data_IF_997526984815
#
_entry.id   IF_997526984815
#
_cell.length_a   1.000
_cell.length_b   1.000
_cell.length_c   1.000
_cell.angle_alpha   90.00
_cell.angle_beta   90.00
_cell.angle_gamma   90.00
#
_symmetry.space_group_name_H-M   'P 1'
#
loop_
_entity.id
_entity.type
_entity.pdbx_description
1 polymer ?
#
# COMPACT_ATOMS: atom_id res chain seq x y z
N UNK A 1 -30.67 1.23 3.71
CA UNK A 1 -31.08 -0.34 2.39
C UNK A 1 -29.78 -1.31 1.95
N UNK A 2 -29.16 -1.20 1.46
CA UNK A 2 -28.08 -2.06 1.64
C UNK A 2 -26.92 -2.43 2.93
N UNK A 3 -26.80 -1.41 3.69
CA UNK A 3 -26.32 -1.42 5.03
C UNK A 3 -27.18 -1.38 6.02
N UNK A 4 -27.86 -1.29 6.49
CA UNK A 4 -28.84 -1.05 7.92
C UNK A 4 -28.99 -2.51 8.05
N UNK A 5 -29.01 -3.61 7.34
CA UNK A 5 -29.00 -5.39 7.27
C UNK A 5 -27.70 -5.99 7.96
N UNK A 6 -26.59 -5.26 7.93
CA UNK A 6 -25.56 -5.88 8.43
C UNK A 6 -24.90 -5.51 10.09
N UNK A 7 -25.53 -4.34 10.34
CA UNK A 7 -24.70 -4.22 11.59
C UNK A 7 -25.09 -4.72 12.75
N UNK A 8 -26.23 -5.56 13.02
CA UNK A 8 -26.62 -7.36 14.11
C UNK A 8 -25.70 -8.24 14.20
N UNK A 9 -25.10 -8.65 13.30
CA UNK A 9 -24.02 -10.06 13.67
C UNK A 9 -23.06 -10.20 12.48
N UNK A 10 -21.88 -9.39 12.51
CA UNK A 10 -20.99 -10.10 11.30
C UNK A 10 -19.99 -10.93 12.47
N UNK A 11 -20.51 -11.85 12.30
CA UNK A 11 -19.03 -12.52 12.63
C UNK A 11 -18.32 -12.85 11.10
N UNK A 12 -17.15 -12.79 11.47
CA UNK A 12 -16.39 -12.81 10.66
C UNK A 12 -15.92 -14.05 9.88
N UNK A 13 -16.23 -13.75 8.05
CA UNK A 13 -15.90 -15.09 7.37
C UNK A 13 -15.12 -15.76 8.07
N UNK A 14 -15.07 -17.06 8.54
CA UNK A 14 -14.03 -18.19 8.78
C UNK A 14 -13.50 -18.53 7.39
N UNK A 15 -12.31 -18.20 7.49
CA UNK A 15 -10.65 -17.99 6.53
C UNK A 15 -11.18 -16.74 5.74
N UNK A 16 -10.18 -16.19 5.79
CA UNK A 16 -9.41 -15.21 4.64
C UNK A 16 -9.01 -16.08 3.54
N UNK A 17 -9.60 -16.36 2.41
CA UNK A 17 -9.34 -17.15 1.43
C UNK A 17 -7.89 -15.74 1.01
N UNK A 18 -6.96 -16.34 0.83
CA UNK A 18 -5.48 -15.73 0.12
C UNK A 18 -5.03 -16.93 -0.80
N UNK A 19 -4.58 -16.46 -2.10
CA UNK A 19 -4.28 -16.85 -3.20
C UNK A 19 -2.80 -18.28 -3.26
N UNK A 20 -3.36 -19.33 -3.16
CA UNK A 20 -2.13 -20.23 -3.18
C UNK A 20 -1.10 -20.14 -3.78
N UNK A 21 -0.24 -20.13 -2.79
CA UNK A 21 1.05 -20.08 -3.71
C UNK A 21 2.07 -21.12 -4.37
N UNK A 22 1.96 -20.88 -5.52
CA UNK A 22 2.91 -22.24 -5.77
C UNK A 22 4.36 -22.53 -5.33
N UNK A 23 4.34 -23.83 -4.86
CA UNK A 23 5.24 -24.39 -3.85
C UNK A 23 6.74 -24.21 -5.15
N UNK A 24 7.44 -22.75 -4.55
CA UNK A 24 8.70 -22.51 -5.59
C UNK A 24 10.16 -22.33 -4.27
N UNK A 25 11.26 -22.93 -4.61
CA UNK A 25 12.32 -22.56 -4.14
C UNK A 25 12.85 -21.57 -3.99
N UNK A 26 13.05 -21.21 -2.48
CA UNK A 26 13.71 -19.78 -2.41
C UNK A 26 14.88 -19.66 -2.97
N UNK A 27 15.20 -18.75 -3.89
CA UNK A 27 16.12 -18.41 -4.35
C UNK A 27 16.56 -17.40 -3.64
N UNK A 28 17.44 -16.86 -2.98
CA UNK A 28 17.94 -15.80 -2.35
C UNK A 28 18.70 -14.40 -3.26
N UNK A 29 18.88 -15.66 -4.73
CA UNK A 29 20.02 -13.83 -5.38
C UNK A 29 18.75 -12.89 -6.11
N UNK A 30 17.50 -13.41 -6.21
CA UNK A 30 16.44 -12.62 -6.74
C UNK A 30 16.70 -11.45 -5.47
N UNK A 31 15.95 -9.76 -6.15
CA UNK A 31 15.88 -8.83 -4.96
C UNK A 31 14.21 -9.40 -4.60
N UNK A 32 13.49 -9.69 -5.02
CA UNK A 32 12.33 -9.88 -4.35
C UNK A 32 11.88 -11.83 -4.14
N UNK A 33 11.13 -11.94 -3.52
CA UNK A 33 10.50 -13.15 -3.19
C UNK A 33 9.21 -13.65 -3.94
N UNK A 34 8.98 -12.65 -5.00
CA UNK A 34 7.65 -12.26 -5.86
C UNK A 34 7.81 -13.07 -6.60
N UNK A 35 7.37 -14.14 -6.82
CA UNK A 35 7.27 -15.28 -8.72
C UNK A 35 6.53 -14.44 -9.39
N UNK A 36 6.48 -14.57 -11.07
CA UNK A 36 6.15 -14.00 -12.11
C UNK A 36 5.05 -15.04 -12.03
N UNK A 37 4.66 -16.20 -11.88
CA UNK A 37 3.60 -17.14 -11.85
C UNK A 37 2.77 -16.41 -10.80
N UNK A 38 3.21 -16.29 -9.75
CA UNK A 38 2.32 -15.87 -8.34
C UNK A 38 1.11 -14.77 -8.84
N UNK A 39 2.50 -13.35 -10.05
CA UNK A 39 1.43 -11.92 -10.11
C UNK A 39 -0.01 -12.76 -10.63
N UNK A 40 0.52 -13.41 -11.71
CA UNK A 40 -0.88 -13.45 -12.83
C UNK A 40 -1.94 -14.24 -11.75
N UNK A 41 -1.81 -15.00 -10.79
CA UNK A 41 -2.71 -15.57 -9.78
C UNK A 41 -3.37 -14.47 -8.91
N UNK A 42 -2.43 -13.65 -8.24
CA UNK A 42 -2.53 -12.62 -7.38
C UNK A 42 -3.68 -11.57 -7.78
N UNK A 43 -2.94 -10.95 -9.28
CA UNK A 43 -3.95 -9.87 -10.26
C UNK A 43 -5.52 -10.56 -10.28
N UNK A 44 -5.33 -11.90 -10.36
CA UNK A 44 -6.98 -12.09 -10.80
C UNK A 44 -7.55 -12.07 -9.38
N UNK A 45 -6.64 -12.87 -8.17
CA UNK A 45 -7.93 -13.12 -7.02
C UNK A 45 -8.03 -11.75 -6.61
N UNK A 46 -7.57 -10.55 -6.68
CA UNK A 46 -7.20 -9.37 -5.92
C UNK A 46 -8.08 -8.29 -6.81
N UNK A 47 -8.51 -9.10 -7.91
CA UNK A 47 -9.69 -8.22 -9.31
C UNK A 47 -8.73 -6.95 -9.68
N UNK A 48 -7.05 -6.70 -9.42
CA UNK A 48 -6.40 -6.23 -10.24
C UNK A 48 -7.05 -5.35 -11.67
N UNK A 49 -7.67 -4.20 -11.95
CA UNK A 49 -7.89 -3.61 -13.35
C UNK A 49 -6.94 -4.52 -14.46
N UNK A 50 -7.34 -4.66 -15.21
CA UNK A 50 -6.42 -5.31 -16.61
C UNK A 50 -5.77 -4.16 -17.33
N UNK A 51 -6.01 -2.63 -16.97
CA UNK A 51 -5.10 -1.75 -17.50
C UNK A 51 -3.81 -1.64 -16.45
N UNK A 52 -3.37 -2.02 -15.24
CA UNK A 52 -2.60 -2.18 -14.32
C UNK A 52 -1.19 -2.67 -14.38
N UNK A 53 -0.15 -2.22 -15.05
CA UNK A 53 0.94 -2.84 -15.53
C UNK A 53 2.04 -3.58 -14.56
N UNK A 54 1.88 -4.55 -14.33
CA UNK A 54 3.07 -5.43 -13.08
C UNK A 54 4.14 -5.85 -13.68
N UNK A 55 5.27 -5.67 -12.96
CA UNK A 55 6.80 -5.93 -13.35
C UNK A 55 7.08 -6.78 -12.17
N UNK A 56 7.72 -8.02 -12.54
CA UNK A 56 8.62 -8.66 -11.50
C UNK A 56 10.20 -7.66 -11.77
N UNK A 57 10.36 -7.48 -10.23
CA UNK A 57 12.11 -6.52 -10.28
C UNK A 57 13.14 -8.30 -10.64
N UNK A 58 14.11 -7.62 -11.49
CA UNK A 58 15.33 -8.42 -12.29
C UNK A 58 16.36 -8.43 -10.90
N UNK A 59 17.58 -9.46 -11.38
CA UNK A 59 18.86 -9.12 -10.78
C UNK A 59 19.84 -7.73 -10.77
N UNK A 60 19.56 -6.88 -9.41
CA UNK A 60 20.00 -5.82 -9.04
C UNK A 60 19.34 -4.29 -8.80
N UNK A 61 18.12 -4.84 -9.03
CA UNK A 61 16.76 -4.12 -8.84
C UNK A 61 16.58 -3.74 -7.14
N UNK A 62 15.91 -3.01 -6.71
CA UNK A 62 15.66 -2.61 -5.42
C UNK A 62 14.34 -1.83 -5.14
N UNK A 63 14.02 -2.43 -3.95
CA UNK A 63 12.24 -2.16 -3.52
C UNK A 63 12.75 -0.46 -3.65
N UNK A 64 13.66 0.54 -2.99
CA UNK A 64 13.89 1.91 -2.90
C UNK A 64 14.14 2.63 -4.53
N UNK A 65 14.48 1.86 -5.31
CA UNK A 65 14.86 2.43 -6.16
C UNK A 65 14.23 1.86 -7.81
N UNK A 66 13.00 1.70 -7.75
CA UNK A 66 12.01 1.53 -8.58
C UNK A 66 12.51 1.68 -10.20
N UNK A 67 12.30 0.59 -11.45
CA UNK A 67 12.64 1.49 -12.91
C UNK A 67 11.90 2.68 -13.14
N UNK A 68 12.45 4.18 -13.79
CA UNK A 68 12.04 5.00 -14.57
C UNK A 68 10.34 4.55 -14.87
N UNK A 69 9.54 5.70 -14.76
CA UNK A 69 7.95 5.26 -14.42
C UNK A 69 7.19 4.59 -13.96
N UNK A 70 7.68 3.34 -12.93
CA UNK A 70 7.39 2.71 -11.55
C UNK A 70 7.52 3.02 -10.58
N UNK A 71 6.63 2.44 -9.81
CA UNK A 71 6.67 2.17 -7.90
C UNK A 71 6.56 1.12 -8.07
N UNK A 72 7.24 1.18 -6.53
CA UNK A 72 7.22 -0.32 -5.62
C UNK A 72 5.49 -0.63 -5.07
N UNK A 73 5.67 -1.97 -5.18
CA UNK A 73 4.58 -2.36 -4.52
C UNK A 73 4.66 -3.64 -4.15
N UNK A 74 4.29 -3.47 -2.74
CA UNK A 74 4.37 -5.06 -1.80
C UNK A 74 3.23 -5.69 -1.98
N UNK A 75 3.75 -7.08 -2.22
CA UNK A 75 2.24 -8.41 -1.90
C UNK A 75 1.23 -7.48 -0.81
N UNK A 76 2.16 -7.91 0.26
CA UNK A 76 1.11 -6.83 1.23
C UNK A 76 0.34 -6.08 1.29
N UNK A 77 0.27 -5.14 0.32
CA UNK A 77 -0.46 -3.62 0.17
C UNK A 77 -1.24 -4.62 -0.32
N UNK A 78 -1.85 -5.14 -0.88
CA UNK A 78 -3.44 -5.77 -1.42
C UNK A 78 -3.52 -6.94 -0.75
N UNK A 79 -2.43 -7.89 0.02
CA UNK A 79 -3.54 -8.93 0.64
C UNK A 79 -3.72 -8.42 2.18
N UNK A 80 -3.39 -7.90 2.36
CA UNK A 80 -3.45 -7.23 4.52
C UNK A 80 -3.84 -5.81 4.24
N UNK A 81 -3.11 -5.11 3.42
CA UNK A 81 -3.56 -3.33 3.32
C UNK A 81 -5.07 -3.41 2.52
N UNK A 82 -6.18 -4.52 1.65
CA UNK A 82 -6.73 -4.59 0.99
C UNK A 82 -6.89 -3.13 -0.26
N UNK A 83 -5.25 -2.33 -0.53
CA UNK A 83 -5.26 -1.54 -1.36
C UNK A 83 -5.81 -1.52 -3.04
N UNK A 84 -6.74 -0.84 -3.41
CA UNK A 84 -6.93 -1.28 -4.88
C UNK A 84 -7.11 -0.11 -5.67
N UNK A 85 -6.40 -0.30 -6.84
CA UNK A 85 -6.59 0.65 -8.12
C UNK A 85 -8.00 0.84 -8.20
N UNK A 86 -7.82 2.21 -8.86
CA UNK A 86 -6.68 3.50 -9.13
C UNK A 86 -6.27 4.35 -7.76
N UNK A 87 -5.37 4.22 -7.34
CA UNK A 87 -4.92 4.95 -5.70
C UNK A 87 -5.40 6.83 -6.05
N UNK A 88 -6.07 6.84 -5.06
CA UNK A 88 -6.81 8.04 -5.31
C UNK A 88 -6.14 9.41 -4.48
N UNK A 89 -6.40 10.51 -5.22
CA UNK A 89 -6.04 11.79 -5.22
C UNK A 89 -5.73 11.71 -3.91
N UNK A 90 -6.19 11.78 -2.55
CA UNK A 90 -6.21 11.86 -1.01
C UNK A 90 -4.95 11.29 -0.61
N UNK A 91 -4.60 9.92 -1.24
CA UNK A 91 -3.63 9.25 -0.51
C UNK A 91 -2.24 9.74 -1.07
N UNK A 92 -2.24 10.06 -2.22
CA UNK A 92 -1.54 10.72 -3.15
C UNK A 92 -1.10 12.13 -2.67
N UNK A 93 -2.03 13.16 -2.66
CA UNK A 93 -1.45 14.27 -1.94
C UNK A 93 -0.87 14.18 -0.45
N UNK A 94 -1.56 13.46 0.18
CA UNK A 94 -1.16 13.17 1.61
C UNK A 94 0.69 12.20 1.29
N UNK A 95 0.35 11.56 0.53
CA UNK A 95 2.26 11.12 0.58
C UNK A 95 3.03 12.53 -0.58
N UNK A 96 2.54 12.69 -1.29
CA UNK A 96 3.26 14.01 -1.60
C UNK A 96 3.62 15.61 -0.34
N UNK A 97 2.94 15.39 0.52
CA UNK A 97 3.02 16.39 1.72
C UNK A 97 3.85 15.76 2.92
N UNK A 98 3.83 14.61 2.84
CA UNK A 98 5.22 14.06 3.46
C UNK A 98 6.01 13.48 2.76
N UNK A 99 6.25 13.94 1.75
CA UNK A 99 7.38 13.54 0.53
C UNK A 99 8.00 12.39 0.28
N UNK A 100 7.21 11.45 0.61
CA UNK A 100 6.92 9.54 0.65
C UNK A 100 6.64 8.93 -0.33
N UNK A 101 7.57 7.87 -1.19
CA UNK A 101 6.68 7.28 -1.74
C UNK A 101 6.05 6.14 -1.47
N UNK A 102 4.78 5.56 -1.76
CA UNK A 102 3.88 4.41 -0.76
C UNK A 102 4.54 3.57 -0.40
N UNK A 103 5.69 3.10 -1.12
CA UNK A 103 6.42 1.98 -0.62
C UNK A 103 7.37 2.17 0.54
N UNK A 104 7.48 3.17 0.98
CA UNK A 104 8.07 3.59 2.34
C UNK A 104 7.45 3.57 3.24
N UNK A 105 5.94 3.70 2.84
CA UNK A 105 4.80 3.01 4.05
C UNK A 105 4.50 1.37 5.11
N UNK A 106 4.93 1.32 5.76
CA UNK A 106 4.95 0.12 6.42
C UNK A 106 3.15 0.02 6.43
N UNK A 107 2.89 -1.42 6.68
CA UNK A 107 1.08 -2.28 6.66
C UNK A 107 0.42 -1.36 7.51
N UNK A 108 0.74 -1.23 8.74
CA UNK A 108 0.17 -0.53 9.84
C UNK A 108 -0.35 0.98 9.18
N UNK A 109 0.67 1.57 8.70
CA UNK A 109 0.59 3.25 8.19
C UNK A 109 -0.63 3.06 6.66
N UNK A 110 0.12 2.05 5.52
CA UNK A 110 -1.03 2.02 4.86
C UNK A 110 -2.45 1.53 5.10
N UNK A 111 -2.93 0.90 5.77
CA UNK A 111 -4.05 0.43 6.86
C UNK A 111 -4.81 1.48 7.32
N UNK A 112 -3.79 2.58 7.76
CA UNK A 112 -4.60 3.45 8.87
C UNK A 112 -5.11 4.68 7.65
N UNK A 113 -4.09 4.92 6.38
CA UNK A 113 -4.96 5.81 5.56
C UNK A 113 -5.62 5.53 4.57
N UNK A 114 -5.80 4.28 3.95
CA UNK A 114 -6.86 3.72 3.53
C UNK A 114 -8.14 3.62 4.27
N UNK A 115 -8.44 3.31 5.43
CA UNK A 115 -9.05 3.16 6.97
C UNK A 115 -9.77 4.57 7.17
N UNK A 116 -8.75 5.75 6.85
CA UNK A 116 -9.34 6.69 7.22
C UNK A 116 -10.11 7.59 6.02
N UNK A 117 -9.28 7.44 4.91
CA UNK A 117 -9.82 7.93 3.41
C UNK A 117 -11.41 6.75 3.31
N UNK A 118 -11.55 5.62 3.72
CA UNK A 118 -12.73 4.77 3.77
C UNK A 118 -13.97 5.19 4.33
N UNK A 119 -13.41 5.60 5.92
CA UNK A 119 -14.34 6.52 6.57
C UNK A 119 -14.71 7.87 6.68
N UNK A 120 -13.74 8.37 5.93
CA UNK A 120 -14.16 9.83 4.70
C UNK A 120 -15.14 9.72 3.84
N UNK A 121 -15.02 8.67 3.14
CA UNK A 121 -16.69 8.41 2.13
C UNK A 121 -17.84 7.87 2.79
N UNK A 122 -17.46 7.00 3.74
CA UNK A 122 -19.06 6.82 4.53
C UNK A 122 -19.33 7.82 5.84
N UNK A 123 -18.63 9.18 5.81
CA UNK A 123 -19.26 10.17 5.97
C UNK A 123 -19.46 11.33 5.35
N UNK A 124 -19.28 11.09 3.95
CA UNK A 124 -19.36 12.16 2.82
C UNK A 124 -18.41 13.91 3.09
N UNK A 125 -16.96 13.45 4.11
CA UNK A 125 -16.11 14.15 3.93
C UNK A 125 -15.05 14.47 3.15
N UNK A 126 -14.79 15.70 2.74
CA UNK A 126 -13.90 15.56 1.39
C UNK A 126 -12.24 15.56 2.50
N UNK A 127 -11.15 14.73 2.35
CA UNK A 127 -10.01 14.41 2.96
C UNK A 127 -9.16 15.43 2.54
N UNK A 128 -8.70 16.60 2.91
CA UNK A 128 -7.06 17.64 2.94
C UNK A 128 -5.90 16.85 3.22
N UNK A 129 -4.83 17.61 2.13
CA UNK A 129 -3.29 16.66 2.81
C UNK A 129 -3.61 17.49 4.72
N UNK A 130 -3.76 18.61 4.85
CA UNK A 130 -3.74 19.19 6.03
C UNK A 130 -4.52 18.11 6.83
N UNK A 131 -5.47 17.65 6.92
CA UNK A 131 -6.14 16.31 7.30
C UNK A 131 -5.09 15.52 7.99
N UNK A 132 -4.72 14.84 6.74
CA UNK A 132 -3.81 14.15 7.37
C UNK A 132 -2.26 14.12 7.84
N UNK A 133 -1.67 15.35 8.36
CA UNK A 133 -0.79 16.15 8.47
C UNK A 133 -1.62 16.42 10.36
N UNK A 134 -2.94 16.82 10.55
CA UNK A 134 -3.12 16.71 11.52
C UNK A 134 -3.29 15.29 12.49
N UNK A 135 -3.53 14.12 12.00
CA UNK A 135 -3.23 12.88 12.65
C UNK A 135 -1.96 12.22 12.75
N UNK A 136 -1.49 12.48 11.82
CA UNK A 136 0.09 11.64 11.44
C UNK A 136 1.20 12.44 11.82
N UNK A 137 2.03 11.78 12.13
CA UNK A 137 3.90 12.22 12.35
C UNK A 137 4.76 11.40 11.86
N UNK A 138 5.21 12.35 11.35
CA UNK A 138 6.73 11.04 10.79
C UNK A 138 8.06 11.00 12.14
N UNK A 139 8.21 9.78 12.19
CA UNK A 139 9.11 9.37 12.79
C UNK A 139 10.34 9.00 12.50
N UNK A 140 11.59 9.34 12.60
CA UNK A 140 12.82 8.85 12.10
C UNK A 140 12.99 7.20 13.34
N UNK A 141 13.11 6.18 12.55
CA UNK A 141 13.41 5.01 12.83
C UNK A 141 15.05 4.97 13.33
N UNK A 142 15.44 3.73 13.86
CA UNK A 142 16.57 3.84 13.37
C UNK A 142 17.59 2.72 12.59
N UNK A 143 16.71 2.70 11.63
CA UNK A 143 17.51 2.50 10.18
C UNK A 143 17.42 3.48 9.36
N UNK A 144 18.36 3.70 8.62
CA UNK A 144 19.03 5.02 7.88
C UNK A 144 17.55 5.32 6.96
N UNK A 145 17.11 6.55 6.52
CA UNK A 145 16.16 6.63 5.91
C UNK A 145 14.68 6.31 5.57
N UNK A 146 14.78 5.25 7.04
CA UNK A 146 12.94 5.13 6.96
C UNK A 146 12.46 5.80 8.28
N UNK A 147 11.50 6.41 7.87
CA UNK A 147 10.35 7.21 8.30
C UNK A 147 9.19 6.19 9.07
N UNK A 148 9.33 5.71 10.02
CA UNK A 148 8.00 5.15 10.69
C UNK A 148 6.74 6.59 11.08
N UNK A 149 5.50 6.53 9.85
CA UNK A 149 4.17 6.99 10.23
C UNK A 149 3.53 7.10 11.10
N UNK A 150 3.43 7.35 12.12
CA UNK A 150 2.79 7.08 13.32
C UNK A 150 1.81 8.18 13.91
N UNK A 151 0.05 7.60 14.11
CA UNK A 151 -0.65 8.92 14.66
C UNK A 151 0.23 9.62 15.99
N UNK A 152 0.12 10.78 15.75
CA UNK A 152 -0.38 11.49 16.84
C UNK A 152 -1.13 11.83 17.59
N UNK A 153 -0.70 11.67 18.85
CA UNK A 153 -0.64 11.39 20.64
C UNK A 153 -2.30 11.89 20.38
N UNK A 154 -2.91 10.51 20.81
CA UNK A 154 -4.55 10.50 20.76
C UNK A 154 -5.65 10.96 19.61
N UNK A 155 -4.35 10.82 18.67
CA UNK A 155 -5.06 10.69 17.17
C UNK A 155 -5.37 9.86 16.47
N UNK A 156 -5.61 7.99 17.18
CA UNK A 156 -5.59 6.92 16.43
C UNK A 156 -7.12 7.12 16.31
N UNK A 157 -7.58 6.57 15.24
CA UNK A 157 -8.81 6.40 14.63
C UNK A 157 -8.84 5.03 14.21
N UNK A 158 -8.28 4.37 14.18
CA UNK A 158 -7.98 2.99 13.47
C UNK A 158 -7.34 2.25 14.78
N UNK A 159 -8.21 0.81 15.08
CA UNK A 159 -7.31 0.07 16.15
C UNK A 159 -7.19 -1.44 15.81
N UNK A 160 -6.47 -2.12 16.14
CA UNK A 160 -6.69 -3.61 15.86
C UNK A 160 -5.50 -4.02 14.39
N UNK A 161 -4.59 -3.03 14.31
CA UNK A 161 -3.34 -3.62 13.40
C UNK A 161 -2.75 -4.32 13.67
N UNK A 162 -2.92 -5.27 12.30
CA UNK A 162 -1.74 -6.77 12.09
C UNK A 162 -0.44 -6.54 12.17
N UNK A 163 0.04 -6.24 13.85
CA UNK A 163 1.62 -6.04 14.10
C UNK A 163 3.03 -6.36 13.71
N UNK A 164 2.42 -7.72 12.71
CA UNK A 164 3.59 -9.06 12.79
C UNK A 164 3.52 -9.04 11.46
N UNK A 165 3.63 -8.57 10.22
CA UNK A 165 4.26 -8.98 9.25
C UNK A 165 5.91 -8.97 8.42
N UNK A 166 6.46 -10.09 9.37
CA UNK A 166 7.70 -10.27 9.22
C UNK A 166 8.45 -10.47 7.78
N UNK A 167 9.04 -10.05 7.24
CA UNK A 167 9.30 -9.95 5.68
C UNK A 167 9.06 -9.94 4.83
N UNK A 168 7.47 -9.13 5.00
CA UNK A 168 6.93 -8.23 4.62
C UNK A 168 7.24 -7.43 2.92
N UNK A 169 7.99 -7.18 3.54
CA UNK A 169 9.13 -5.89 2.24
C UNK A 169 10.07 -6.87 1.36
N UNK A 170 10.28 -8.28 1.46
CA UNK A 170 10.71 -9.06 0.59
C UNK A 170 10.09 -10.30 -0.30
N UNK A 171 8.72 -9.02 -0.54
CA UNK A 171 7.67 -9.59 -1.64
C UNK A 171 7.23 -8.50 -2.02
N UNK A 172 8.01 -7.98 -3.57
CA UNK A 172 7.67 -6.64 -4.34
C UNK A 172 7.74 -6.65 -5.49
N UNK A 173 6.71 -6.29 -6.22
CA UNK A 173 7.05 -5.87 -7.91
C UNK A 173 6.71 -4.17 -7.80
N UNK A 174 6.91 -4.25 -9.07
CA UNK A 174 6.67 -2.74 -9.89
C UNK A 174 5.26 -2.76 -10.39
N UNK A 175 5.08 -1.27 -10.11
CA UNK A 175 4.08 -1.10 -10.85
C UNK A 175 3.87 -0.05 -11.86
N UNK A 176 3.57 0.09 -13.07
CA UNK A 176 3.63 1.08 -13.83
C UNK A 176 2.65 2.74 -13.34
N UNK A 177 3.33 3.78 -13.79
CA UNK A 177 2.83 4.80 -12.72
C UNK A 177 1.91 5.31 -14.17
N UNK A 178 0.56 5.57 -14.48
CA UNK A 178 -0.37 6.42 -15.26
C UNK A 178 -1.45 6.16 -14.73
N UNK A 179 -2.64 6.42 -15.46
CA UNK A 179 -3.78 6.87 -15.21
C UNK A 179 -5.00 6.04 -14.31
N UNK A 180 -4.29 4.65 -15.10
CA UNK A 180 -4.99 3.47 -14.25
C UNK A 180 -4.53 2.91 -12.90
N UNK A 181 -3.44 3.53 -12.61
CA UNK A 181 -2.79 3.50 -11.19
C UNK A 181 -3.21 4.38 -10.33
N UNK A 182 -3.00 5.61 -10.75
CA UNK A 182 -2.50 6.45 -10.03
C UNK A 182 -4.08 7.96 -10.38
N UNK A 183 -4.00 8.22 -9.39
CA UNK A 183 -5.32 9.10 -9.84
C UNK A 183 -4.79 10.64 -10.82
N UNK A 184 -5.31 10.56 -12.00
CA UNK A 184 -4.55 11.00 -13.37
C UNK A 184 -4.19 12.45 -13.29
N UNK A 185 -4.85 13.46 -12.09
CA UNK A 185 -4.80 15.10 -11.56
C UNK A 185 -3.49 14.95 -10.97
N UNK A 186 -3.01 13.88 -10.26
CA UNK A 186 -2.02 13.63 -9.02
C UNK A 186 -0.59 12.45 -9.49
N UNK A 187 -0.47 12.50 -11.11
CA UNK A 187 0.74 11.77 -11.39
C UNK A 187 1.97 12.39 -11.35
N UNK A 188 2.03 13.46 -11.32
CA UNK A 188 3.13 14.83 -11.23
C UNK A 188 3.24 14.50 -9.84
N UNK A 189 2.96 14.62 -9.13
CA UNK A 189 2.99 14.43 -7.27
C UNK A 189 3.31 13.02 -6.84
N UNK A 190 3.25 12.10 -8.01
CA UNK A 190 3.47 10.79 -6.89
C UNK A 190 4.53 10.10 -7.17
N UNK A 191 5.88 9.95 -6.39
CA UNK A 191 7.14 9.54 -5.85
C UNK A 191 7.23 8.16 -6.79
N UNK A 192 7.59 7.76 -7.10
CA UNK A 192 8.16 6.34 -7.38
C UNK A 192 9.13 6.13 -6.76
N UNK A 193 10.00 6.76 -6.60
CA UNK A 193 11.27 6.36 -5.23
C UNK A 193 11.27 6.64 -4.62
N UNK A 194 12.32 5.97 -3.69
CA UNK A 194 11.89 6.71 -1.99
C UNK A 194 12.82 8.07 -1.85
N UNK A 195 12.55 8.68 -0.94
CA UNK A 195 13.26 9.96 -0.56
C UNK A 195 14.28 9.26 0.61
N UNK A 196 15.18 10.07 0.83
CA UNK A 196 16.47 9.54 1.43
C UNK A 196 16.69 11.45 1.90
N UNK A 197 15.91 12.48 1.20
CA UNK A 197 16.47 13.64 2.01
C UNK A 197 15.62 14.03 3.07
N UNK A 198 14.76 13.23 3.74
CA UNK A 198 14.34 14.02 4.72
C UNK A 198 14.94 13.75 5.84
#
# INVERSE_FOLDING_TARGET
>A
AYWDALCGSITPPPEIFYPTRPATQLDLTLPSRTSPAYIKTFREFYRVPSGVVFRVPVHGESAEDPPEGFFTCYEAFLTRCRMWFTISEAIVRALDRFELSISQLNIAALQNFLGVLILSYELGLDLSPEDFEGLWSTRKTSIDYSYRMAPKRHMSIIQGHTSNAKGWFERFFYVRIDVVSVEENCLPLFYGKWNFHR
#
